data_IF_605740484826
#
_entry.id   IF_605740484826
#
_cell.length_a   1.000
_cell.length_b   1.000
_cell.length_c   1.000
_cell.angle_alpha   90.00
_cell.angle_beta   90.00
_cell.angle_gamma   90.00
#
_symmetry.space_group_name_H-M   'P 1'
#
loop_
_entity.id
_entity.type
_entity.pdbx_description
1 polymer ?
#
# COMPACT_ATOMS: atom_id res chain seq x y z
N UNK A 1 -0.82 5.53 -16.75
CA UNK A 1 -1.31 6.78 -15.95
C UNK A 1 -2.23 7.41 -15.74
N UNK A 2 -3.19 7.41 -15.17
CA UNK A 2 -4.39 8.63 -14.77
C UNK A 2 -3.56 9.66 -13.51
N UNK A 3 -3.96 10.48 -13.73
CA UNK A 3 -3.31 12.15 -12.75
C UNK A 3 -3.77 11.50 -10.95
N UNK A 4 -2.48 12.03 -10.25
CA UNK A 4 -2.96 11.52 -8.33
C UNK A 4 -3.42 12.24 -8.16
N UNK A 5 -5.22 11.43 -7.98
CA UNK A 5 -6.40 12.34 -7.31
C UNK A 5 -6.90 13.35 -7.94
N UNK A 6 -7.65 14.29 -7.52
CA UNK A 6 -8.31 15.11 -8.34
C UNK A 6 -8.34 16.45 -7.65
N UNK A 7 -7.71 17.17 -8.69
CA UNK A 7 -7.34 18.75 -8.62
C UNK A 7 -7.26 19.46 -9.21
N UNK A 8 -7.25 20.93 -10.29
CA UNK A 8 -7.24 21.50 -11.05
C UNK A 8 -5.51 21.67 -11.07
N UNK A 9 -4.77 20.73 -11.77
CA UNK A 9 -3.24 20.90 -12.44
C UNK A 9 -2.67 22.14 -13.06
N UNK A 10 -1.82 22.89 -12.11
CA UNK A 10 -0.91 24.17 -12.80
C UNK A 10 -0.08 23.27 -14.45
N UNK A 11 0.25 22.47 -14.09
CA UNK A 11 1.44 21.46 -14.93
C UNK A 11 0.50 20.62 -16.01
N UNK A 12 0.83 20.42 -17.51
CA UNK A 12 0.30 19.26 -17.96
C UNK A 12 0.66 17.79 -17.42
N UNK A 13 -0.34 16.83 -17.36
CA UNK A 13 -0.06 15.64 -17.30
C UNK A 13 -0.64 14.89 -18.27
N UNK A 14 0.53 13.73 -19.41
CA UNK A 14 0.14 13.18 -20.18
C UNK A 14 -0.85 12.13 -19.55
N UNK A 15 -1.95 11.88 -20.07
CA UNK A 15 -2.40 11.02 -19.82
C UNK A 15 -2.41 9.56 -20.28
N UNK A 16 -2.63 10.11 -22.05
CA UNK A 16 -2.18 9.47 -23.35
C UNK A 16 -1.23 9.26 -24.61
N UNK A 17 -0.83 8.06 -24.71
CA UNK A 17 0.43 8.33 -25.85
C UNK A 17 0.05 9.17 -27.06
N UNK A 18 -1.37 9.77 -27.41
CA UNK A 18 -1.89 10.04 -28.54
C UNK A 18 -2.29 11.29 -28.24
N UNK A 19 -1.11 11.81 -27.23
CA UNK A 19 -1.51 13.54 -26.97
C UNK A 19 -1.05 14.52 -28.01
N UNK A 20 -1.61 15.31 -29.04
CA UNK A 20 -1.11 16.15 -30.40
C UNK A 20 0.48 16.92 -28.96
N UNK A 21 0.51 17.15 -27.89
CA UNK A 21 1.46 18.03 -27.64
C UNK A 21 2.38 17.52 -27.52
N UNK A 22 2.58 15.97 -26.66
CA UNK A 22 3.66 15.20 -26.52
C UNK A 22 4.21 14.62 -27.86
N UNK A 23 3.14 14.14 -28.75
CA UNK A 23 3.41 13.41 -30.28
C UNK A 23 4.40 14.91 -31.05
N UNK A 24 3.94 15.70 -31.10
CA UNK A 24 4.78 17.31 -31.30
C UNK A 24 6.14 17.43 -30.77
N UNK A 25 6.51 17.17 -29.65
CA UNK A 25 7.41 17.26 -28.76
C UNK A 25 8.30 16.19 -28.56
N UNK A 26 7.86 15.06 -28.85
CA UNK A 26 8.45 13.71 -28.85
C UNK A 26 8.56 12.98 -30.42
N UNK A 27 9.92 13.88 -31.27
CA UNK A 27 10.40 12.58 -32.60
C UNK A 27 10.17 11.34 -32.03
N UNK A 28 9.30 10.54 -32.28
CA UNK A 28 9.43 9.48 -32.77
C UNK A 28 9.47 8.34 -31.56
N UNK A 29 9.75 9.34 -30.29
CA UNK A 29 9.62 8.11 -28.69
C UNK A 29 8.69 7.89 -28.62
N UNK A 30 8.25 6.10 -28.06
CA UNK A 30 7.36 5.45 -27.23
C UNK A 30 7.45 5.81 -26.07
N UNK A 31 6.24 6.49 -25.37
CA UNK A 31 6.52 6.69 -23.94
C UNK A 31 6.74 5.62 -23.16
N UNK A 32 7.60 6.32 -22.12
CA UNK A 32 8.09 5.18 -21.35
C UNK A 32 6.93 4.80 -19.91
N UNK A 33 6.84 3.61 -19.70
CA UNK A 33 5.60 3.23 -19.08
C UNK A 33 6.56 2.98 -17.58
N UNK A 34 6.23 3.35 -16.68
CA UNK A 34 6.53 2.92 -15.24
C UNK A 34 5.69 1.77 -14.30
N UNK A 35 6.30 1.32 -13.39
CA UNK A 35 5.25 0.68 -12.73
C UNK A 35 5.82 0.49 -10.97
N UNK A 36 4.79 -0.31 -10.10
CA UNK A 36 5.58 -0.14 -8.81
C UNK A 36 5.94 -1.89 -8.65
N UNK A 37 6.60 -2.38 -8.08
CA UNK A 37 6.81 -3.20 -7.68
C UNK A 37 6.62 -4.09 -6.31
N UNK A 38 5.86 -4.99 -5.44
CA UNK A 38 5.67 -5.22 -3.95
C UNK A 38 5.78 -6.75 -4.16
N UNK A 39 6.45 -7.22 -2.81
CA UNK A 39 6.80 -8.12 -2.45
C UNK A 39 5.44 -8.96 -1.53
N UNK A 40 4.48 -9.88 -1.28
CA UNK A 40 3.72 -10.22 -0.31
C UNK A 40 3.63 -11.67 -0.05
N UNK A 41 2.85 -12.28 1.27
CA UNK A 41 2.93 -13.13 1.53
C UNK A 41 1.39 -13.58 0.76
N UNK A 42 1.35 -14.37 -0.45
CA UNK A 42 0.05 -14.45 -1.18
C UNK A 42 -0.85 -15.33 -0.52
N UNK A 43 -2.15 -14.64 -0.12
CA UNK A 43 -3.23 -14.97 0.74
C UNK A 43 -4.70 -14.82 0.58
N UNK A 44 -5.80 -15.67 0.82
CA UNK A 44 -6.79 -15.51 1.09
C UNK A 44 -7.54 -15.01 1.86
N UNK A 45 -8.37 -14.63 1.68
CA UNK A 45 -9.28 -14.35 2.93
C UNK A 45 -10.83 -14.96 2.72
N UNK A 46 -10.97 -15.68 3.97
CA UNK A 46 -12.09 -16.18 3.65
C UNK A 46 -13.43 -15.62 5.00
N UNK A 47 -14.26 -15.59 4.58
CA UNK A 47 -15.25 -15.00 5.67
C UNK A 47 -16.70 -15.65 5.55
N UNK A 48 -16.91 -16.85 6.80
CA UNK A 48 -18.01 -17.41 6.70
C UNK A 48 -18.51 -17.92 8.25
N UNK A 49 -19.77 -17.49 8.26
CA UNK A 49 -20.77 -17.44 8.98
C UNK A 49 -20.72 -18.99 9.73
N UNK A 50 -20.80 -18.98 11.02
CA UNK A 50 -20.50 -20.22 11.60
C UNK A 50 -20.66 -20.29 13.24
N UNK A 51 -21.30 -21.61 13.43
CA UNK A 51 -21.42 -22.10 14.75
C UNK A 51 -20.29 -22.26 16.00
N UNK A 52 -20.71 -22.00 17.32
CA UNK A 52 -19.22 -21.95 18.16
C UNK A 52 -18.78 -23.71 18.06
N UNK A 53 -19.64 -24.51 17.54
CA UNK A 53 -19.56 -26.14 17.18
C UNK A 53 -18.01 -25.96 16.55
N UNK A 54 -18.16 -25.23 15.36
CA UNK A 54 -17.48 -25.37 14.76
C UNK A 54 -16.47 -24.80 14.31
N UNK A 55 -16.11 -23.89 15.45
CA UNK A 55 -14.95 -23.19 16.02
C UNK A 55 -14.35 -24.38 17.18
N UNK A 56 -15.23 -24.90 18.16
CA UNK A 56 -14.24 -26.27 18.68
C UNK A 56 -14.14 -27.28 17.83
N UNK A 57 -14.58 -27.67 16.68
CA UNK A 57 -14.18 -28.73 16.31
C UNK A 57 -13.01 -28.81 15.97
N UNK A 58 -12.28 -27.43 15.33
CA UNK A 58 -11.03 -27.30 14.72
C UNK A 58 -10.05 -27.20 15.76
N UNK A 59 -10.39 -26.98 17.10
CA UNK A 59 -9.66 -26.95 18.12
C UNK A 59 -9.34 -25.20 18.25
N UNK A 60 -9.98 -24.31 17.64
CA UNK A 60 -9.74 -22.60 17.65
C UNK A 60 -10.57 -22.14 18.74
N UNK A 61 -10.42 -20.96 19.59
CA UNK A 61 -10.74 -20.40 20.60
C UNK A 61 -11.63 -19.21 19.68
N UNK A 62 -12.55 -18.89 20.41
CA UNK A 62 -13.58 -18.00 20.14
C UNK A 62 -12.75 -16.00 20.74
N UNK A 63 -12.88 -15.58 19.24
CA UNK A 63 -12.14 -13.97 19.76
C UNK A 63 -10.83 -14.03 19.27
N UNK A 64 -10.12 -15.08 19.40
CA UNK A 64 -8.54 -15.52 19.09
C UNK A 64 -8.21 -15.39 17.35
N UNK A 65 -6.73 -15.55 17.47
CA UNK A 65 -6.36 -15.95 15.90
C UNK A 65 -5.55 -16.62 15.87
N UNK A 66 -4.86 -17.77 15.26
CA UNK A 66 -4.45 -18.76 15.46
C UNK A 66 -4.28 -19.76 14.42
N UNK A 67 -3.24 -20.39 14.36
CA UNK A 67 -2.33 -20.77 13.09
C UNK A 67 -2.93 -22.23 13.31
N UNK A 68 -3.18 -22.66 12.28
CA UNK A 68 -3.59 -24.34 11.92
C UNK A 68 -3.03 -24.98 10.89
N UNK A 69 -2.91 -26.36 10.77
CA UNK A 69 -2.03 -27.06 9.84
C UNK A 69 -2.82 -27.18 8.45
N UNK A 70 -2.37 -27.39 7.53
CA UNK A 70 -2.82 -27.50 6.01
C UNK A 70 -3.77 -28.28 5.69
N UNK A 71 -3.71 -29.26 6.76
CA UNK A 71 -4.41 -30.60 6.45
C UNK A 71 -5.91 -29.77 6.96
N UNK A 72 -5.77 -29.75 8.24
CA UNK A 72 -6.98 -29.06 9.03
C UNK A 72 -7.67 -28.12 8.41
N UNK A 73 -7.10 -26.76 7.99
CA UNK A 73 -7.46 -25.98 7.05
C UNK A 73 -8.07 -26.60 5.63
N UNK A 74 -7.67 -27.17 4.64
CA UNK A 74 -8.42 -27.90 3.76
C UNK A 74 -9.75 -28.85 4.31
N UNK A 75 -9.90 -29.41 5.37
CA UNK A 75 -11.23 -29.83 6.32
C UNK A 75 -12.22 -28.77 5.72
N UNK A 76 -11.43 -27.52 6.90
CA UNK A 76 -12.45 -26.76 7.35
C UNK A 76 -12.97 -25.89 6.00
N UNK A 77 -11.92 -25.57 4.87
CA UNK A 77 -12.59 -24.98 3.60
C UNK A 77 -13.60 -25.76 3.01
N UNK A 78 -13.27 -27.33 2.89
CA UNK A 78 -13.96 -28.24 1.83
C UNK A 78 -15.43 -27.89 3.09
N UNK A 79 -15.47 -28.14 4.38
CA UNK A 79 -16.68 -27.92 5.62
C UNK A 79 -17.61 -26.70 5.06
N UNK A 80 -16.62 -25.39 4.94
CA UNK A 80 -17.47 -24.38 4.67
C UNK A 80 -18.02 -24.19 2.84
N UNK A 81 -17.58 -25.12 2.24
CA UNK A 81 -17.86 -24.84 0.95
C UNK A 81 -19.40 -25.95 0.56
N UNK A 82 -18.88 -27.38 1.36
CA UNK A 82 -20.25 -28.06 1.41
C UNK A 82 -21.31 -27.45 1.98
N UNK A 83 -21.10 -26.90 2.99
CA UNK A 83 -22.30 -25.94 4.04
C UNK A 83 -23.04 -24.77 3.57
N UNK A 84 -22.24 -24.54 2.09
CA UNK A 84 -22.58 -22.89 1.49
C UNK A 84 -22.69 -22.37 2.87
N UNK A 85 -21.20 -21.88 3.49
CA UNK A 85 -21.10 -21.30 4.76
C UNK A 85 -20.08 -19.77 4.43
N UNK A 86 -19.67 -19.82 2.96
CA UNK A 86 -18.77 -18.85 3.18
C UNK A 86 -20.00 -17.69 2.42
N UNK A 87 -19.71 -17.00 2.98
CA UNK A 87 -20.08 -15.45 2.31
C UNK A 87 -19.38 -14.95 1.96
N UNK A 88 -18.30 -14.57 1.79
CA UNK A 88 -16.94 -13.76 0.91
C UNK A 88 -15.64 -14.53 0.86
N UNK A 89 -15.23 -14.49 -0.31
CA UNK A 89 -13.68 -14.85 -0.24
C UNK A 89 -13.11 -13.85 -1.41
N UNK A 90 -12.31 -12.98 -0.58
CA UNK A 90 -11.01 -11.68 -1.52
C UNK A 90 -9.93 -12.27 -1.60
N UNK A 91 -9.40 -11.95 -2.75
CA UNK A 91 -8.07 -11.57 -2.41
C UNK A 91 -7.28 -11.17 -1.42
N UNK A 92 -6.49 -11.62 -0.75
CA UNK A 92 -5.84 -10.73 0.89
C UNK A 92 -4.16 -10.07 0.65
N UNK A 93 -3.87 -10.38 1.76
CA UNK A 93 -2.70 -9.74 1.80
C UNK A 93 -2.36 -7.94 1.29
N UNK A 94 -1.50 -7.69 2.86
CA UNK A 94 -1.32 -6.64 3.35
C UNK A 94 -0.92 -5.50 1.39
N UNK A 95 -0.26 -6.06 1.09
CA UNK A 95 0.84 -5.55 -0.07
C UNK A 95 0.04 -5.77 -1.52
N UNK A 96 -0.58 -6.99 -1.82
CA UNK A 96 -1.56 -7.85 -2.65
C UNK A 96 -2.79 -6.39 -2.89
N UNK A 97 -3.19 -6.29 -1.37
CA UNK A 97 -4.45 -4.67 -1.53
C UNK A 97 -3.73 -3.96 -2.21
N UNK A 98 -2.34 -3.27 -1.34
CA UNK A 98 -1.75 -2.24 -1.87
C UNK A 98 -1.95 -2.03 -3.41
N UNK A 99 -0.80 -3.22 -3.79
CA UNK A 99 -0.77 -3.47 -5.43
C UNK A 99 -2.11 -3.31 -6.21
N UNK A 100 -3.07 -3.85 -5.69
CA UNK A 100 -4.54 -3.84 -6.32
C UNK A 100 -5.01 -2.42 -6.56
N UNK A 101 -4.52 -1.71 -5.18
CA UNK A 101 -5.83 -0.47 -4.90
C UNK A 101 -4.87 0.41 -5.80
N UNK A 102 -3.26 0.31 -5.83
CA UNK A 102 -2.94 0.88 -6.87
C UNK A 102 -3.03 1.21 -8.48
N UNK A 103 -3.51 -0.09 -8.56
CA UNK A 103 -3.61 -0.57 -10.29
C UNK A 103 -5.38 0.21 -10.57
N UNK A 104 -6.12 -0.25 -9.72
CA UNK A 104 -7.46 0.55 -9.50
C UNK A 104 -7.22 1.91 -9.59
N UNK A 105 -6.41 2.52 -8.75
CA UNK A 105 -6.28 4.16 -8.70
C UNK A 105 -5.63 5.12 -10.07
N UNK A 106 -4.73 4.27 -10.51
CA UNK A 106 -3.75 4.79 -11.44
C UNK A 106 -3.99 4.45 -12.67
N UNK A 107 -4.98 3.27 -13.02
CA UNK A 107 -4.89 2.99 -13.99
C UNK A 107 -3.44 2.18 -14.90
N UNK A 108 -2.98 1.35 -14.26
CA UNK A 108 -1.52 1.57 -14.53
C UNK A 108 -1.22 -0.22 -13.84
N UNK A 109 -0.02 -0.62 -14.32
CA UNK A 109 0.92 -1.70 -13.94
C UNK A 109 1.28 -1.78 -12.93
N UNK A 110 0.87 -2.42 -11.84
CA UNK A 110 1.45 -3.47 -10.51
C UNK A 110 1.96 -4.37 -10.90
N UNK A 111 3.87 -4.90 -10.35
CA UNK A 111 3.35 -6.21 -10.34
C UNK A 111 4.12 -7.14 -8.48
N UNK A 112 2.95 -8.35 -8.89
CA UNK A 112 3.32 -8.87 -7.63
C UNK A 112 4.40 -9.75 -7.66
N UNK A 113 5.37 -10.32 -6.88
CA UNK A 113 6.18 -10.77 -6.49
C UNK A 113 5.53 -12.02 -4.79
N UNK A 114 5.99 -12.79 -4.87
CA UNK A 114 4.81 -13.60 -4.04
C UNK A 114 4.81 -15.23 -4.74
N UNK A 115 4.11 -16.19 -4.29
CA UNK A 115 4.01 -17.67 -4.87
C UNK A 115 2.40 -17.68 -5.12
N UNK A 116 2.79 -19.11 -5.79
CA UNK A 116 1.48 -19.14 -6.18
C UNK A 116 0.97 -20.16 -6.41
N UNK A 117 -0.06 -21.42 -5.95
CA UNK A 117 0.00 -22.99 -6.28
C UNK A 117 0.22 -23.44 -7.46
N UNK A 118 0.70 -24.10 -8.22
CA UNK A 118 0.87 -24.68 -9.57
C UNK A 118 -0.47 -25.39 -10.10
N UNK A 119 -1.20 -26.44 -8.80
CA UNK A 119 -2.28 -27.08 -9.34
C UNK A 119 -3.22 -26.31 -9.01
N UNK A 120 -3.39 -25.41 -9.24
CA UNK A 120 -5.25 -24.64 -9.39
C UNK A 120 -6.39 -25.04 -10.24
N UNK A 121 -7.61 -25.42 -9.46
CA UNK A 121 -8.53 -25.77 -9.72
C UNK A 121 -9.97 -24.78 -9.64
N UNK A 122 -10.40 -24.87 -11.22
CA UNK A 122 -11.62 -24.01 -11.29
C UNK A 122 -12.46 -23.79 -9.54
N UNK A 123 -12.48 -22.52 -8.92
CA UNK A 123 -13.13 -22.65 -8.37
C UNK A 123 -12.39 -22.79 -6.61
N UNK A 124 -11.29 -23.01 -6.78
CA UNK A 124 -10.13 -23.12 -5.85
C UNK A 124 -10.36 -21.83 -5.23
N UNK A 125 -9.46 -21.72 -4.09
CA UNK A 125 -9.02 -20.44 -3.33
C UNK A 125 -7.79 -19.85 -4.50
N UNK A 126 -7.04 -20.39 -4.93
CA UNK A 126 -6.06 -19.62 -5.65
C UNK A 126 -6.69 -19.59 -7.20
N UNK A 127 -7.64 -19.72 -7.89
CA UNK A 127 -8.53 -19.47 -8.89
C UNK A 127 -9.15 -17.85 -8.52
N UNK A 128 -10.00 -18.41 -7.30
CA UNK A 128 -10.47 -16.83 -6.78
C UNK A 128 -9.18 -15.47 -6.37
N UNK A 129 -8.39 -15.69 -6.18
CA UNK A 129 -7.47 -14.91 -5.94
C UNK A 129 -6.91 -14.18 -7.62
N UNK A 130 -6.82 -15.38 -8.35
CA UNK A 130 -6.74 -14.83 -9.92
C UNK A 130 -7.99 -14.13 -10.15
N UNK A 131 -9.31 -14.58 -9.99
CA UNK A 131 -10.31 -13.58 -10.67
C UNK A 131 -10.73 -12.47 -9.94
N UNK A 132 -10.35 -12.58 -8.80
CA UNK A 132 -10.72 -11.18 -7.99
C UNK A 132 -9.35 -10.24 -7.88
N UNK A 133 -8.48 -10.48 -8.49
CA UNK A 133 -6.85 -9.32 -8.65
C UNK A 133 -7.58 -8.13 -9.66
N UNK A 134 -7.03 -7.17 -9.86
CA UNK A 134 -7.21 -6.24 -10.56
C UNK A 134 -6.25 -6.51 -12.10
N UNK A 135 -7.20 -6.68 -13.25
CA UNK A 135 -6.66 -6.38 -14.46
C UNK A 135 -5.51 -5.80 -14.58
N UNK A 136 -4.88 -5.02 -14.23
CA UNK A 136 -3.67 -3.92 -14.36
C UNK A 136 -2.24 -4.87 -13.67
N UNK A 137 -2.95 -5.74 -12.18
CA UNK A 137 -1.72 -6.10 -11.39
C UNK A 137 -1.08 -7.28 -12.40
N UNK A 138 -0.05 -7.40 -12.50
CA UNK A 138 0.69 -8.53 -13.22
C UNK A 138 1.18 -9.47 -12.29
N UNK A 139 0.80 -10.66 -12.28
CA UNK A 139 0.49 -12.02 -11.24
C UNK A 139 1.92 -12.97 -12.28
N UNK A 140 2.38 -12.66 -13.43
CA UNK A 140 2.98 -13.32 -13.90
C UNK A 140 4.48 -13.54 -13.33
N UNK A 141 5.03 -12.78 -12.48
CA UNK A 141 6.36 -13.15 -11.84
C UNK A 141 5.92 -13.80 -10.58
N UNK A 142 4.96 -14.46 -10.29
CA UNK A 142 4.28 -15.39 -9.26
C UNK A 142 5.52 -16.98 -9.17
N UNK A 143 5.97 -16.78 -8.16
CA UNK A 143 6.58 -18.47 -8.11
C UNK A 143 5.95 -19.51 -7.97
N UNK A 144 5.77 -20.57 -8.51
CA UNK A 144 4.73 -21.65 -8.24
C UNK A 144 5.06 -22.33 -7.36
N UNK A 145 4.60 -23.22 -6.54
CA UNK A 145 4.57 -23.91 -5.22
C UNK A 145 3.75 -25.24 -5.45
N UNK A 146 4.20 -26.01 -5.00
CA UNK A 146 3.55 -27.60 -4.76
C UNK A 146 2.02 -27.46 -3.94
N UNK A 147 2.19 -26.19 -2.90
CA UNK A 147 1.48 -26.18 -1.66
C UNK A 147 0.15 -25.20 -1.94
N UNK A 148 -0.05 -24.95 -1.14
CA UNK A 148 -1.47 -23.91 -0.78
C UNK A 148 -0.65 -22.77 -0.43
N UNK A 149 -1.94 -21.88 -1.23
CA UNK A 149 -1.20 -20.55 -0.76
C UNK A 149 -2.14 -20.02 0.95
N UNK A 150 -1.46 -19.56 1.09
CA UNK A 150 -1.70 -18.74 2.04
C UNK A 150 -3.17 -18.57 2.55
N UNK A 151 -4.08 -18.65 3.48
CA UNK A 151 -5.70 -18.23 3.99
C UNK A 151 -5.63 -18.10 5.21
N UNK A 152 -6.60 -16.91 5.54
CA UNK A 152 -6.98 -16.41 6.72
C UNK A 152 -8.80 -16.48 6.41
N UNK A 153 -8.82 -17.52 7.70
CA UNK A 153 -10.13 -17.48 7.81
C UNK A 153 -11.15 -16.91 8.89
N UNK A 154 -11.29 -16.13 8.46
CA UNK A 154 -12.55 -14.87 9.42
C UNK A 154 -14.09 -15.42 9.33
N UNK A 155 -14.30 -16.49 11.00
CA UNK A 155 -15.42 -17.32 11.31
C UNK A 155 -15.93 -16.37 12.01
N UNK A 156 -17.00 -16.03 12.31
CA UNK A 156 -18.45 -15.55 12.19
C UNK A 156 -19.35 -15.87 12.52
N UNK A 157 -19.44 -15.80 14.29
CA UNK A 157 -20.50 -16.09 14.88
C UNK A 157 -21.62 -15.59 15.24
N UNK A 158 -23.07 -16.22 15.63
CA UNK A 158 -24.01 -15.32 15.56
C UNK A 158 -24.08 -14.10 15.88
N UNK A 159 -23.82 -13.72 17.39
CA UNK A 159 -22.96 -12.84 17.78
C UNK A 159 -22.14 -11.92 17.78
N UNK A 160 -21.67 -11.76 16.26
CA UNK A 160 -20.77 -11.07 15.84
C UNK A 160 -19.18 -10.81 15.90
N UNK A 161 -18.78 -12.05 17.06
CA UNK A 161 -17.55 -12.52 17.39
C UNK A 161 -16.46 -13.20 16.26
N UNK A 162 -15.89 -12.99 15.98
CA UNK A 162 -14.82 -12.95 14.96
C UNK A 162 -13.27 -14.28 15.34
N UNK A 163 -13.14 -15.04 14.82
CA UNK A 163 -12.08 -16.15 15.43
C UNK A 163 -11.54 -16.07 13.87
N UNK A 164 -10.16 -15.92 14.06
CA UNK A 164 -9.42 -15.95 12.87
C UNK A 164 -8.79 -17.46 12.95
N UNK A 165 -8.63 -17.83 11.99
CA UNK A 165 -7.74 -19.38 11.13
C UNK A 165 -6.64 -18.87 10.67
N UNK A 166 -5.43 -19.01 10.68
CA UNK A 166 -4.53 -18.98 9.80
C UNK A 166 -3.62 -20.22 9.24
N UNK A 167 -3.85 -20.34 8.07
CA UNK A 167 -2.88 -21.38 7.33
C UNK A 167 -1.94 -20.96 6.43
N UNK A 168 -0.77 -20.90 6.60
CA UNK A 168 0.47 -20.05 5.68
C UNK A 168 0.61 -20.87 4.43
N UNK A 169 0.56 -22.10 4.51
CA UNK A 169 0.45 -22.75 3.57
C UNK A 169 2.01 -22.68 3.29
N UNK A 170 2.53 -22.31 1.91
CA UNK A 170 3.75 -22.39 1.03
C UNK A 170 4.25 -20.65 0.76
N UNK A 171 3.15 -19.61 1.64
CA UNK A 171 3.29 -18.14 1.43
C UNK A 171 4.61 -18.05 1.63
N UNK A 172 5.25 -18.38 2.18
CA UNK A 172 6.66 -17.98 2.87
C UNK A 172 8.02 -18.83 1.60
N UNK A 173 7.17 -19.93 1.00
CA UNK A 173 8.28 -20.31 -0.41
C UNK A 173 8.82 -19.32 -1.42
N UNK A 174 8.94 -18.19 -1.20
CA UNK A 174 9.49 -17.41 -2.49
C UNK A 174 11.31 -17.63 -2.11
N UNK A 175 11.09 -17.76 -3.14
CA UNK A 175 13.08 -17.73 -3.68
C UNK A 175 13.77 -16.62 -3.67
N UNK A 176 14.84 -16.40 -3.80
CA UNK A 176 15.41 -15.27 -4.19
C UNK A 176 15.82 -15.41 -6.02
N UNK A 177 16.28 -16.30 -6.27
CA UNK A 177 16.06 -17.01 -7.90
C UNK A 177 14.95 -16.74 -8.18
N UNK A 178 13.86 -16.59 -7.57
CA UNK A 178 12.61 -15.93 -8.59
C UNK A 178 12.68 -14.54 -8.27
N UNK A 179 13.20 -13.50 -7.94
CA UNK A 179 13.08 -12.23 -8.12
C UNK A 179 13.91 -11.67 -9.28
N UNK A 180 13.20 -11.38 -10.58
CA UNK A 180 13.73 -10.82 -11.30
C UNK A 180 14.57 -9.36 -11.88
N UNK A 181 15.34 -9.03 -11.77
CA UNK A 181 15.92 -8.14 -11.65
C UNK A 181 15.67 -7.20 -12.82
N UNK A 182 15.49 -7.61 -13.60
CA UNK A 182 14.84 -6.60 -14.77
C UNK A 182 13.93 -5.75 -14.73
N UNK A 183 12.58 -6.18 -14.13
CA UNK A 183 11.46 -5.84 -13.30
C UNK A 183 12.09 -4.10 -12.65
N UNK A 184 12.79 -4.23 -12.33
CA UNK A 184 13.38 -2.86 -11.27
C UNK A 184 13.60 -1.72 -11.91
N UNK A 185 14.39 -2.11 -13.04
CA UNK A 185 14.59 -0.98 -13.90
C UNK A 185 13.96 0.43 -14.41
N UNK A 186 12.30 -0.01 -14.24
CA UNK A 186 11.43 0.96 -14.61
C UNK A 186 10.60 1.07 -13.65
N UNK A 187 11.02 0.45 -12.57
CA UNK A 187 10.21 0.69 -11.29
C UNK A 187 9.83 1.77 -10.58
N UNK A 188 8.99 2.78 -9.88
CA UNK A 188 8.69 3.80 -9.26
C UNK A 188 8.91 3.66 -7.68
N UNK A 189 8.52 2.19 -7.33
CA UNK A 189 8.98 2.00 -5.65
C UNK A 189 9.05 0.50 -5.62
N UNK A 190 9.58 -0.05 -4.72
CA UNK A 190 9.47 -1.56 -4.27
C UNK A 190 8.44 -1.38 -2.84
N UNK A 191 7.33 -2.32 -2.13
CA UNK A 191 6.66 -2.09 -1.27
C UNK A 191 6.96 -3.31 -0.30
N UNK A 192 7.11 -3.18 0.39
CA UNK A 192 7.44 -4.01 1.64
C UNK A 192 6.46 -3.88 3.03
N UNK A 193 6.27 -5.55 3.06
CA UNK A 193 5.40 -5.19 5.02
C UNK A 193 6.59 -5.93 5.88
N UNK A 194 6.33 -5.35 7.00
CA UNK A 194 6.78 -6.07 8.17
C UNK A 194 6.68 -7.55 8.15
N UNK A 195 5.14 -7.72 7.49
CA UNK A 195 5.15 -9.71 7.66
C UNK A 195 6.52 -10.53 6.80
N UNK A 196 6.63 -9.70 6.07
CA UNK A 196 7.84 -10.41 5.26
C UNK A 196 9.00 -11.55 6.14
N UNK A 197 9.02 -10.66 7.54
CA UNK A 197 10.51 -11.10 7.79
C UNK A 197 9.52 -12.17 9.20
N UNK A 198 8.15 -12.19 9.36
CA UNK A 198 7.58 -13.45 9.97
C UNK A 198 7.42 -14.28 9.16
N UNK A 199 8.88 -15.61 9.42
CA UNK A 199 9.00 -16.84 8.73
C UNK A 199 8.92 -17.42 9.74
N UNK A 200 9.62 -19.09 9.55
CA UNK A 200 9.68 -19.99 10.49
C UNK A 200 11.14 -19.96 9.97
N UNK A 201 12.04 -20.77 10.87
CA UNK A 201 13.60 -20.59 10.73
C UNK A 201 13.88 -21.71 9.02
N UNK A 202 14.19 -20.84 8.38
CA UNK A 202 14.42 -21.81 7.13
C UNK A 202 13.70 -21.31 6.01
N UNK A 203 13.03 -20.74 6.45
CA UNK A 203 12.08 -20.25 5.35
C UNK A 203 12.54 -19.48 4.26
N UNK A 204 12.86 -19.41 2.82
CA UNK A 204 13.50 -18.50 1.91
C UNK A 204 12.87 -16.99 1.80
N UNK A 205 11.44 -16.31 2.22
CA UNK A 205 11.36 -15.65 1.91
C UNK A 205 11.97 -14.06 2.37
N UNK A 206 12.82 -13.94 3.58
CA UNK A 206 13.61 -12.80 4.45
C UNK A 206 14.66 -12.84 3.25
N UNK A 207 15.44 -13.49 2.80
CA UNK A 207 16.55 -13.81 1.75
C UNK A 207 15.95 -12.78 0.21
N UNK A 208 14.37 -13.73 0.03
CA UNK A 208 14.14 -13.22 -1.45
C UNK A 208 14.04 -11.94 -1.12
N UNK A 209 13.24 -11.46 0.11
CA UNK A 209 13.08 -9.93 0.26
C UNK A 209 14.57 -8.88 0.09
N UNK A 210 15.54 -9.43 1.04
CA UNK A 210 16.87 -8.49 0.66
C UNK A 210 17.39 -8.38 -0.61
N UNK A 211 17.38 -9.47 -1.12
CA UNK A 211 17.47 -9.44 -2.70
C UNK A 211 16.85 -8.86 -3.72
N UNK A 212 15.85 -8.62 -3.62
CA UNK A 212 14.65 -7.33 -4.25
C UNK A 212 15.19 -5.73 -3.72
N UNK A 213 15.47 -5.60 -2.45
CA UNK A 213 15.86 -4.29 -1.80
C UNK A 213 17.59 -4.03 -2.02
N UNK A 214 18.02 -5.26 -2.49
CA UNK A 214 19.71 -5.69 -3.28
C UNK A 214 19.36 -4.58 -4.67
N UNK A 215 18.52 -5.03 -5.54
CA UNK A 215 18.60 -4.62 -7.02
C UNK A 215 17.33 -3.79 -6.84
N UNK A 216 17.03 -2.86 -5.50
CA UNK A 216 16.06 -1.74 -5.77
C UNK A 216 17.21 -0.69 -5.14
N UNK A 217 17.72 -0.92 -4.60
CA UNK A 217 19.17 0.25 -4.59
C UNK A 217 19.91 0.01 -5.98
N UNK A 218 20.58 -1.18 -6.00
CA UNK A 218 21.41 -1.07 -7.71
C UNK A 218 20.36 -0.05 -8.97
N UNK A 219 18.83 -0.13 -8.60
CA UNK A 219 18.65 1.01 -10.06
C UNK A 219 18.08 2.36 -9.04
N UNK A 220 18.16 2.55 -7.76
CA UNK A 220 17.66 3.82 -6.96
C UNK A 220 16.23 4.03 -7.27
N UNK A 221 15.18 2.62 -6.78
CA UNK A 221 14.21 1.98 -6.71
C UNK A 221 14.14 2.78 -5.29
N UNK A 222 13.33 3.75 -4.85
CA UNK A 222 12.50 3.68 -3.29
C UNK A 222 12.31 2.08 -2.95
N UNK A 223 12.61 1.99 -1.26
CA UNK A 223 11.98 0.76 -0.83
C UNK A 223 10.86 1.96 -0.20
N UNK A 224 9.61 0.84 -0.12
CA UNK A 224 8.64 1.64 0.88
C UNK A 224 8.30 0.36 1.80
N UNK A 225 8.16 0.66 2.88
CA UNK A 225 7.78 -0.46 4.58
C UNK A 225 6.45 -0.14 4.58
N UNK A 226 5.48 -0.81 5.12
CA UNK A 226 4.01 -0.72 5.59
C UNK A 226 4.48 -1.46 6.98
N UNK A 227 4.31 -1.34 7.78
CA UNK A 227 3.65 -2.00 9.39
C UNK A 227 2.54 -2.49 9.28
N UNK A 228 2.80 -3.49 10.07
CA UNK A 228 1.53 -4.63 9.88
C UNK A 228 1.32 -5.00 11.08
N UNK A 229 1.64 -5.13 12.08
CA UNK A 229 1.00 -4.32 13.10
C UNK A 229 1.91 -4.18 14.47
N UNK A 230 1.26 -3.31 16.11
CA UNK A 230 1.88 -3.35 16.64
C UNK A 230 2.89 -4.60 17.20
N UNK A 231 2.18 -5.65 17.43
CA UNK A 231 2.68 -6.61 18.26
C UNK A 231 4.22 -6.69 17.38
N UNK A 232 4.37 -6.77 16.05
CA UNK A 232 5.37 -7.53 15.31
C UNK A 232 6.47 -6.07 15.64
N UNK A 233 6.48 -5.15 15.65
CA UNK A 233 7.23 -4.34 16.00
C UNK A 233 7.95 -3.70 17.38
N UNK A 234 6.93 -4.13 18.43
CA UNK A 234 6.90 -4.18 19.61
C UNK A 234 8.28 -5.56 20.54
N UNK A 235 8.04 -6.26 19.46
CA UNK A 235 8.92 -7.05 19.76
C UNK A 235 10.88 -7.21 19.41
N UNK A 236 10.63 -6.29 18.41
CA UNK A 236 12.27 -5.69 18.62
C UNK A 236 12.41 -4.43 17.73
N UNK A 237 11.98 -2.90 18.23
CA UNK A 237 11.84 -2.09 17.62
C UNK A 237 12.97 -1.43 17.38
N UNK A 238 14.45 -2.12 17.85
CA UNK A 238 15.74 -1.54 17.63
C UNK A 238 15.94 -2.02 15.95
N UNK A 239 16.12 -3.34 16.23
CA UNK A 239 15.82 -3.91 14.38
C UNK A 239 15.26 -3.61 13.81
N UNK A 240 13.78 -3.06 14.07
CA UNK A 240 13.42 -2.54 12.90
C UNK A 240 13.50 -0.83 12.66
N UNK A 241 14.24 -0.27 13.47
CA UNK A 241 14.89 0.91 13.55
C UNK A 241 16.58 1.22 12.27
N UNK A 242 17.03 -0.18 12.53
CA UNK A 242 18.30 -0.35 12.01
C UNK A 242 17.88 -0.73 10.41
N UNK A 243 16.59 -1.56 10.38
CA UNK A 243 16.17 -1.97 8.95
C UNK A 243 16.06 -0.77 8.49
N UNK A 244 15.12 0.44 8.85
CA UNK A 244 14.90 0.91 7.86
C UNK A 244 15.60 2.22 7.79
N UNK A 245 16.64 2.41 8.43
CA UNK A 245 17.63 3.56 8.63
C UNK A 245 18.82 2.76 7.07
N UNK A 246 18.60 1.42 7.21
CA UNK A 246 19.36 0.73 6.00
C UNK A 246 18.97 0.65 4.62
N UNK A 247 17.79 0.43 4.42
CA UNK A 247 17.24 -0.10 3.51
C UNK A 247 15.49 0.24 3.15
N UNK A 248 14.92 1.20 4.18
CA UNK A 248 13.99 1.91 3.37
C UNK A 248 14.07 3.71 3.56
N UNK A 249 13.39 4.09 2.67
CA UNK A 249 12.92 5.26 2.35
C UNK A 249 12.00 5.62 2.52
N UNK A 250 10.71 4.98 2.43
CA UNK A 250 9.36 5.53 2.92
C UNK A 250 8.86 4.77 3.91
N UNK A 251 7.69 4.83 5.03
CA UNK A 251 7.29 4.24 6.19
C UNK A 251 6.12 4.45 6.04
N UNK A 252 5.07 3.74 6.26
CA UNK A 252 4.05 3.60 5.93
C UNK A 252 3.77 3.16 7.72
N UNK A 253 2.52 3.26 8.75
CA UNK A 253 2.15 3.21 10.01
C UNK A 253 0.66 3.51 10.42
N UNK A 254 0.23 3.21 10.93
CA UNK A 254 -0.74 3.39 11.86
C UNK A 254 -0.08 3.91 13.58
N UNK A 255 -0.65 4.40 14.34
CA UNK A 255 -0.30 5.45 15.39
C UNK A 255 -0.11 4.65 16.56
N UNK A 256 -0.41 3.48 16.48
CA UNK A 256 -0.03 1.94 17.77
C UNK A 256 1.21 1.61 16.98
N UNK A 257 1.50 1.12 15.64
CA UNK A 257 2.54 0.60 15.00
C UNK A 257 4.00 1.53 15.38
N UNK A 258 3.51 3.28 15.26
CA UNK A 258 3.93 4.18 15.25
C UNK A 258 5.08 4.63 16.62
N UNK A 259 3.83 3.95 17.38
CA UNK A 259 3.90 4.14 19.24
C UNK A 259 5.34 2.78 19.41
N UNK A 260 4.86 1.96 19.11
CA UNK A 260 5.77 0.65 19.36
C UNK A 260 7.19 0.69 18.89
N UNK A 261 7.27 1.23 17.32
CA UNK A 261 8.15 1.87 16.71
C UNK A 261 9.09 2.36 17.55
N UNK A 262 8.98 3.63 18.34
CA UNK A 262 8.95 4.95 18.63
C UNK A 262 8.88 5.44 19.87
N UNK A 263 8.41 4.76 20.59
CA UNK A 263 8.01 5.10 21.80
C UNK A 263 7.12 6.35 22.38
N UNK A 264 6.56 6.65 21.11
CA UNK A 264 6.22 8.50 21.10
C UNK A 264 4.48 8.02 20.88
N UNK A 265 3.46 8.23 21.92
CA UNK A 265 2.19 8.04 21.82
C UNK A 265 1.67 9.04 20.78
N UNK A 266 2.55 10.79 20.67
CA UNK A 266 1.70 11.46 19.56
C UNK A 266 2.25 10.90 18.14
N UNK A 267 1.17 10.72 17.20
CA UNK A 267 1.65 10.57 15.93
C UNK A 267 2.37 11.40 15.12
N UNK A 268 2.36 12.78 15.79
CA UNK A 268 3.25 13.71 14.97
C UNK A 268 4.71 13.72 15.47
N UNK A 269 4.85 13.18 17.18
CA UNK A 269 5.89 13.30 17.61
C UNK A 269 6.43 11.77 17.00
N UNK A 270 5.88 10.90 16.65
CA UNK A 270 6.38 9.75 15.95
C UNK A 270 6.95 9.62 15.07
N UNK A 271 5.92 10.03 14.10
CA UNK A 271 6.23 10.70 12.36
C UNK A 271 7.89 11.49 12.41
N UNK A 272 7.94 12.38 13.23
CA UNK A 272 9.28 13.15 13.33
C UNK A 272 10.64 12.38 13.62
N UNK A 273 10.17 11.30 14.66
CA UNK A 273 11.02 10.53 15.55
C UNK A 273 12.14 9.54 14.39
N UNK A 274 10.85 8.97 13.16
CA UNK A 274 10.94 8.20 12.25
C UNK A 274 11.60 8.81 10.95
N UNK A 275 11.89 10.05 10.69
CA UNK A 275 12.52 10.22 10.13
C UNK A 275 13.64 10.83 10.34
N UNK A 276 14.44 10.02 11.44
CA UNK A 276 15.49 9.66 11.72
C UNK A 276 16.19 8.33 10.68
N UNK A 277 15.19 8.13 10.61
CA UNK A 277 15.73 6.55 9.62
C UNK A 277 15.12 6.67 8.36
N UNK A 278 14.39 7.19 8.13
CA UNK A 278 13.64 7.53 6.36
C UNK A 278 13.20 8.83 5.67
N UNK A 279 12.99 8.84 4.64
CA UNK A 279 12.98 10.44 3.83
C UNK A 279 11.59 10.87 4.16
N UNK A 280 10.74 10.07 4.15
CA UNK A 280 9.17 9.90 3.75
C UNK A 280 8.26 8.69 5.22
N UNK A 281 7.35 9.27 5.62
CA UNK A 281 6.75 8.96 6.62
C UNK A 281 4.76 9.07 6.03
N UNK A 282 4.15 8.51 6.53
CA UNK A 282 2.50 8.13 6.32
C UNK A 282 2.04 7.80 7.68
N UNK A 283 1.62 8.49 8.61
CA UNK A 283 1.28 7.84 9.50
C UNK A 283 -0.88 7.95 9.88
N UNK A 284 -1.58 6.66 9.40
CA UNK A 284 -2.44 7.09 9.56
C UNK A 284 -2.78 7.22 10.95
N UNK A 285 -3.86 7.54 11.40
CA UNK A 285 -4.21 8.14 13.14
C UNK A 285 -6.04 7.85 13.41
N UNK A 286 -6.53 7.00 13.17
CA UNK A 286 -7.91 6.32 12.44
C UNK A 286 -8.43 7.77 12.90
N UNK A 287 -9.74 8.53 13.62
CA UNK A 287 -10.35 9.25 13.84
C UNK A 287 -9.32 11.02 13.86
N UNK A 288 -8.60 10.66 13.77
CA UNK A 288 -7.70 12.01 13.81
C UNK A 288 -7.23 12.06 12.41
N UNK A 289 -7.34 11.10 11.92
CA UNK A 289 -6.93 11.14 10.24
C UNK A 289 -5.94 10.63 9.99
N UNK A 290 -4.77 11.54 9.23
CA UNK A 290 -3.88 10.61 9.11
C UNK A 290 -2.74 12.07 8.94
N UNK A 291 -1.62 11.80 9.17
CA UNK A 291 0.02 12.89 8.67
C UNK A 291 0.52 12.10 8.19
N UNK A 292 1.51 13.29 7.33
CA UNK A 292 2.71 12.54 6.78
C UNK A 292 4.32 13.79 7.64
N UNK A 293 5.30 13.24 7.07
CA UNK A 293 6.06 13.83 7.35
C UNK A 293 7.11 13.51 6.48
N UNK A 294 8.07 14.69 6.33
CA UNK A 294 9.11 14.27 5.36
C UNK A 294 10.52 15.39 5.23
N UNK A 295 11.13 15.40 4.45
CA UNK A 295 12.15 16.11 3.62
C UNK A 295 11.79 17.11 2.16
N UNK A 296 12.27 18.35 2.43
CA UNK A 296 12.18 19.11 1.55
C UNK A 296 13.73 20.45 1.53
N UNK A 297 13.77 20.24 0.17
CA UNK A 297 15.20 21.46 -0.06
C UNK A 297 14.67 23.07 0.51
N UNK A 298 15.46 23.04 1.23
CA UNK A 298 15.16 25.04 1.77
C UNK A 298 15.27 25.34 0.63
N UNK A 299 15.58 26.14 -0.08
CA UNK A 299 15.68 26.72 -1.25
C UNK A 299 14.36 26.74 -2.20
N UNK A 300 13.01 25.32 -2.13
CA UNK A 300 12.32 24.84 -2.70
C UNK A 300 10.68 24.96 -1.72
N UNK A 301 11.17 25.36 -0.65
CA UNK A 301 9.87 25.31 0.34
C UNK A 301 8.94 25.94 -0.14
N UNK A 302 7.64 25.54 0.23
CA UNK A 302 6.63 26.36 -0.37
C UNK A 302 5.38 26.42 1.42
N UNK A 303 5.14 28.15 1.81
CA UNK A 303 4.17 27.99 2.71
C UNK A 303 2.99 27.51 2.61
N UNK A 304 2.30 26.92 3.47
CA UNK A 304 0.97 27.09 3.61
C UNK A 304 0.05 28.30 3.58
N UNK A 305 -0.62 28.28 2.64
CA UNK A 305 -2.13 29.53 2.45
C UNK A 305 -2.77 28.97 3.47
N UNK A 306 -3.10 27.94 4.34
CA UNK A 306 -4.01 27.04 5.00
C UNK A 306 -3.67 27.80 7.09
N UNK A 307 -4.71 27.91 7.64
CA UNK A 307 -4.23 28.18 8.84
C UNK A 307 -3.18 27.06 9.34
N UNK A 308 -2.25 27.74 10.42
CA UNK A 308 -1.13 27.04 11.14
C UNK A 308 -1.92 26.31 12.63
N UNK A 309 -1.54 24.99 11.79
CA UNK A 309 -1.84 23.99 13.39
C UNK A 309 -0.94 23.89 14.36
N UNK A 310 -1.64 24.00 15.80
CA UNK A 310 -0.86 23.92 17.05
C UNK A 310 -0.38 22.13 16.89
N UNK A 311 0.50 22.14 17.71
CA UNK A 311 1.17 20.47 18.25
C UNK A 311 2.20 20.22 18.77
N UNK A 312 2.77 19.27 19.07
CA UNK A 312 4.01 18.99 19.78
C UNK A 312 5.26 19.70 18.83
N UNK A 313 5.06 19.93 17.79
CA UNK A 313 5.69 20.60 17.43
C UNK A 313 5.04 21.88 16.45
N UNK A 314 5.36 23.31 16.80
CA UNK A 314 4.81 24.55 16.96
C UNK A 314 4.26 24.81 15.17
N UNK A 315 3.24 25.20 14.78
CA UNK A 315 2.88 25.34 13.69
C UNK A 315 3.65 24.40 12.46
N UNK A 316 3.70 23.10 12.93
CA UNK A 316 4.08 21.98 11.94
C UNK A 316 3.84 21.62 10.40
N UNK A 317 2.92 22.36 9.80
CA UNK A 317 2.08 22.21 8.75
C UNK A 317 2.70 23.31 7.93
N UNK A 318 3.65 24.35 8.88
CA UNK A 318 4.10 25.65 7.62
C UNK A 318 4.36 25.90 6.63
N UNK A 319 4.96 24.77 6.28
CA UNK A 319 5.64 24.41 4.70
C UNK A 319 5.30 22.98 4.11
N UNK A 320 3.84 22.46 4.12
CA UNK A 320 3.12 21.48 4.01
C UNK A 320 2.63 21.23 2.70
N UNK A 321 2.79 22.71 1.66
CA UNK A 321 2.85 23.08 0.29
C UNK A 321 3.91 22.64 -0.48
N UNK A 322 5.13 22.22 0.41
CA UNK A 322 6.37 21.62 -0.51
C UNK A 322 5.91 20.03 -0.39
N UNK A 323 7.15 19.51 -1.28
CA UNK A 323 7.26 18.24 -2.10
C UNK A 323 7.90 17.48 -1.07
N UNK A 324 7.76 16.22 -0.70
CA UNK A 324 8.70 15.17 -0.61
C UNK A 324 10.08 14.78 -1.05
N UNK A 325 10.97 15.19 -0.83
CA UNK A 325 12.48 14.49 -1.03
C UNK A 325 13.43 13.67 -0.62
N UNK A 326 13.92 12.91 -1.02
CA UNK A 326 15.04 12.00 -0.34
C UNK A 326 16.27 13.29 0.64
N UNK A 327 16.24 12.82 1.83
CA UNK A 327 17.32 13.75 2.12
C UNK A 327 18.44 13.37 1.72
N UNK A 328 19.01 12.44 0.98
CA UNK A 328 20.40 12.79 0.80
C UNK A 328 20.37 13.49 -0.60
N UNK A 329 19.23 13.40 -1.18
CA UNK A 329 19.24 14.66 -2.36
C UNK A 329 19.38 15.77 -2.39
N UNK A 330 18.98 16.48 -1.18
CA UNK A 330 18.98 17.70 -0.70
C UNK A 330 20.58 18.44 -0.50
N UNK A 331 20.64 19.89 -0.84
CA UNK A 331 21.59 20.34 0.11
C UNK A 331 21.36 20.85 1.16
N UNK A 332 20.18 21.52 1.44
CA UNK A 332 20.14 21.46 3.21
C UNK A 332 18.33 21.21 2.99
N UNK A 333 18.51 20.21 3.97
CA UNK A 333 17.23 19.20 3.76
C UNK A 333 16.56 20.02 5.07
N UNK A 334 15.08 20.10 4.89
CA UNK A 334 14.41 20.79 5.85
C UNK A 334 12.75 19.39 6.60
N UNK A 335 13.00 19.34 7.74
CA UNK A 335 11.40 18.93 7.84
C UNK A 335 10.39 19.35 7.34
N UNK A 336 9.54 18.77 7.43
CA UNK A 336 8.27 19.45 6.63
C UNK A 336 6.76 17.87 7.12
N UNK A 337 5.82 19.28 7.80
CA UNK A 337 4.61 18.10 8.06
C UNK A 337 3.70 18.37 7.49
N UNK A 338 2.47 17.37 7.46
CA UNK A 338 0.93 17.92 7.27
C UNK A 338 0.00 16.82 7.98
N UNK A 339 -1.09 17.77 8.00
CA UNK A 339 -2.04 16.86 8.64
C UNK A 339 -3.73 16.92 7.85
N UNK A 340 -4.67 16.31 7.73
CA UNK A 340 -6.06 15.81 7.57
C UNK A 340 -7.00 15.65 8.43
N UNK A 341 -8.01 15.69 8.66
CA UNK A 341 -8.72 15.37 9.44
C UNK A 341 -9.78 14.32 8.29
N UNK A 342 -10.62 13.19 9.08
CA UNK A 342 -11.12 12.13 7.85
C UNK A 342 -11.90 13.05 7.02
N UNK A 343 -12.21 12.54 5.60
CA UNK A 343 -13.17 13.15 4.96
C UNK A 343 -14.64 12.96 5.40
N UNK A 344 -15.09 14.35 4.98
CA UNK A 344 -16.35 14.74 5.56
C UNK A 344 -16.54 14.34 6.77
N UNK A 345 -15.87 14.27 7.60
CA UNK A 345 -15.96 14.41 8.85
C UNK A 345 -15.72 12.60 9.30
N UNK A 346 -15.18 11.55 8.57
CA UNK A 346 -15.36 10.11 8.89
C UNK A 346 -16.78 10.08 8.61
N UNK A 347 -16.99 8.44 7.98
CA UNK A 347 -17.69 7.63 7.70
C UNK A 347 -19.12 7.89 8.74
N UNK A 348 -20.21 7.69 8.52
CA UNK A 348 -21.22 7.51 9.54
C UNK A 348 -21.20 6.11 10.32
N UNK A 349 -20.66 4.68 9.59
CA UNK A 349 -20.93 3.73 9.50
C UNK A 349 -19.49 2.96 9.04
N UNK A 350 -18.09 2.50 9.51
CA UNK A 350 -17.46 1.70 9.32
C UNK A 350 -17.96 0.59 9.13
N UNK A 351 -17.45 0.04 7.72
CA UNK A 351 -18.11 -1.23 7.21
C UNK A 351 -16.72 -2.47 7.48
N UNK A 352 -15.24 -1.55 6.92
CA UNK A 352 -14.13 -1.96 6.82
C UNK A 352 -12.89 -1.37 8.00
N UNK A 353 -12.16 -1.71 8.78
CA UNK A 353 -10.99 -0.55 8.99
C UNK A 353 -9.43 -1.35 8.35
N UNK A 354 -9.72 -2.69 7.96
CA UNK A 354 -8.58 -3.52 7.30
C UNK A 354 -8.34 -3.08 5.80
N UNK A 355 -7.58 -2.60 5.66
CA UNK A 355 -7.21 -1.91 4.25
C UNK A 355 -7.13 -0.31 4.05
N UNK A 356 -7.73 0.12 5.07
CA UNK A 356 -7.84 1.47 4.90
C UNK A 356 -5.98 2.32 4.95
N UNK A 357 -5.30 1.73 5.62
CA UNK A 357 -3.97 2.39 5.45
C UNK A 357 -3.36 1.65 4.15
N UNK A 358 -3.53 0.74 3.69
CA UNK A 358 -3.14 0.06 2.61
C UNK A 358 -3.46 1.20 1.12
N UNK A 359 -5.02 1.67 1.29
CA UNK A 359 -5.26 2.45 0.37
C UNK A 359 -4.75 3.53 0.24
N UNK A 360 -4.47 4.21 1.43
CA UNK A 360 -3.91 5.51 1.93
C UNK A 360 -2.27 5.46 0.93
N UNK A 361 -1.12 4.06 1.62
CA UNK A 361 -0.46 4.26 0.91
C UNK A 361 -0.32 4.08 -1.02
N UNK A 362 -1.33 3.38 -1.58
CA UNK A 362 -1.40 3.27 -2.35
C UNK A 362 -1.47 4.65 -3.18
N UNK A 363 -2.43 5.56 -2.80
CA UNK A 363 -2.52 7.04 -3.24
C UNK A 363 -0.70 7.39 -3.17
N UNK A 364 -0.48 7.35 -2.36
CA UNK A 364 1.23 8.03 -1.74
C UNK A 364 1.89 7.02 -3.21
N UNK A 365 2.14 5.81 -3.53
CA UNK A 365 2.68 4.99 -4.87
C UNK A 365 2.18 5.67 -5.77
N UNK A 366 0.74 5.75 -6.18
CA UNK A 366 0.31 6.49 -7.38
C UNK A 366 1.24 7.80 -7.56
N UNK A 367 0.71 8.88 -6.11
CA UNK A 367 1.89 9.74 -6.56
C UNK A 367 3.59 9.59 -6.76
N UNK A 368 4.01 9.16 -6.16
CA UNK A 368 5.72 8.89 -6.11
C UNK A 368 5.64 8.53 -8.02
N UNK A 369 4.65 7.15 -8.26
CA UNK A 369 4.77 6.50 -9.75
C UNK A 369 4.50 7.75 -10.69
N UNK A 370 3.38 8.56 -10.23
CA UNK A 370 3.12 9.77 -11.26
C UNK A 370 4.41 11.04 -11.47
N UNK A 371 5.28 11.05 -10.43
CA UNK A 371 6.51 11.78 -10.76
C UNK A 371 7.44 10.84 -11.48
N UNK A 372 8.18 9.86 -11.42
CA UNK A 372 8.81 9.28 -12.13
C UNK A 372 7.81 9.22 -13.62
N UNK A 373 7.09 8.70 -14.07
CA UNK A 373 6.62 9.08 -15.08
C UNK A 373 6.36 10.04 -15.89
N UNK A 374 6.18 11.37 -14.93
CA UNK A 374 6.54 12.85 -15.72
C UNK A 374 7.21 12.54 -16.17
N UNK A 375 8.81 12.48 -15.15
CA UNK A 375 10.14 12.96 -15.24
C UNK A 375 10.48 12.19 -16.35
N UNK A 376 10.08 10.81 -17.03
CA UNK A 376 10.88 10.11 -17.97
C UNK A 376 9.69 10.82 -19.21
N UNK A 377 8.72 10.95 -19.26
CA UNK A 377 8.10 12.06 -20.60
C UNK A 377 8.13 13.13 -20.41
N UNK A 378 7.93 14.20 -19.63
CA UNK A 378 8.29 15.74 -19.74
C UNK A 378 9.49 15.66 -18.70
N UNK A 379 10.95 15.44 -19.37
CA UNK A 379 11.79 15.93 -18.44
C UNK A 379 12.32 17.70 -18.30
N UNK A 380 12.03 18.21 -19.14
CA UNK A 380 12.20 19.68 -18.94
C UNK A 380 11.22 20.56 -18.50
N UNK A 381 10.19 19.98 -17.41
CA UNK A 381 9.06 20.23 -16.93
C UNK A 381 9.81 21.27 -15.62
N UNK A 382 9.33 22.36 -15.05
CA UNK A 382 9.96 23.10 -14.01
C UNK A 382 9.23 22.32 -12.61
N UNK A 383 8.69 21.08 -12.75
CA UNK A 383 8.66 20.14 -11.76
C UNK A 383 9.57 18.81 -11.30
N UNK A 384 10.83 18.87 -12.60
CA UNK A 384 12.33 18.41 -11.65
C UNK A 384 13.23 18.91 -11.65
N UNK A 385 12.90 20.35 -11.54
CA UNK A 385 14.06 21.66 -11.10
C UNK A 385 14.74 20.92 -10.31
N UNK A 386 14.00 20.34 -8.55
CA UNK A 386 14.50 19.32 -7.56
C UNK A 386 14.52 17.90 -7.96
N UNK A 387 14.79 17.02 -7.36
CA UNK A 387 14.80 15.47 -7.12
C UNK A 387 13.63 15.76 -5.84
N UNK A 388 12.55 14.95 -6.45
CA UNK A 388 11.37 15.09 -5.60
C UNK A 388 10.98 13.17 -5.41
N UNK A 389 10.55 12.72 -4.48
CA UNK A 389 9.79 11.35 -4.06
C UNK A 389 8.12 11.58 -4.94
N UNK A 390 7.69 12.38 -4.83
CA UNK A 390 6.27 12.76 -5.19
C UNK A 390 6.03 13.64 -5.92
N UNK A 391 5.00 13.65 -7.01
CA UNK A 391 4.81 14.75 -7.78
C UNK A 391 3.83 15.91 -6.89
N UNK A 392 3.27 15.66 -6.02
CA UNK A 392 2.30 16.78 -5.52
C UNK A 392 2.87 16.93 -3.95
N UNK A 393 2.42 17.85 -3.34
CA UNK A 393 3.04 18.54 -1.89
C UNK A 393 2.67 17.77 -1.02
N UNK A 394 3.35 17.57 0.58
CA UNK A 394 2.48 16.97 1.49
C UNK A 394 0.82 16.83 2.01
N UNK A 395 0.61 18.09 1.85
CA UNK A 395 -0.61 18.66 1.17
C UNK A 395 -1.31 17.72 0.86
N UNK A 396 -1.24 18.13 -0.78
CA UNK A 396 -2.14 17.38 -1.87
C UNK A 396 -2.13 15.76 -1.95
N UNK A 397 -0.98 15.26 -1.30
CA UNK A 397 -0.94 13.66 -1.18
C UNK A 397 -2.00 13.31 0.14
N UNK A 398 -1.70 13.51 1.61
CA UNK A 398 -2.50 13.84 2.51
C UNK A 398 -3.79 13.65 2.08
N UNK A 399 -4.52 14.79 1.36
CA UNK A 399 -5.41 15.03 0.80
C UNK A 399 -6.23 13.48 -0.12
N UNK A 400 -5.42 12.95 -1.13
CA UNK A 400 -5.86 12.33 -1.90
C UNK A 400 -5.60 11.03 -0.90
N UNK A 401 -4.35 10.76 -0.25
CA UNK A 401 -4.93 9.19 0.58
C UNK A 401 -5.96 9.41 1.55
N UNK A 402 -6.42 10.52 2.07
CA UNK A 402 -7.19 10.43 2.95
C UNK A 402 -8.87 10.22 2.25
N UNK A 403 -8.67 10.08 1.11
CA UNK A 403 -10.51 10.24 0.21
C UNK A 403 -9.99 8.53 0.12
N UNK A 404 -8.72 8.28 -0.56
CA UNK A 404 -8.84 6.72 -0.67
C UNK A 404 -8.96 5.74 0.65
N UNK A 405 -8.62 5.64 1.99
CA UNK A 405 -8.74 5.58 3.09
C UNK A 405 -10.32 5.50 3.03
N UNK A 406 -11.10 6.81 3.01
CA UNK A 406 -12.53 6.60 3.49
C UNK A 406 -13.05 5.82 2.08
N UNK A 407 -12.61 5.49 1.04
CA UNK A 407 -13.40 4.93 0.17
C UNK A 407 -13.22 3.27 0.90
N UNK A 408 -12.35 2.73 1.05
CA UNK A 408 -12.21 1.72 1.73
C UNK A 408 -13.20 1.66 3.10
N UNK A 409 -13.02 2.18 3.91
CA UNK A 409 -14.02 2.23 5.15
C UNK A 409 -15.39 1.91 4.85
N UNK A 410 -15.70 2.85 3.69
CA UNK A 410 -16.77 2.58 3.22
C UNK A 410 -17.81 1.19 2.81
N UNK A 411 -16.39 0.23 2.40
CA UNK A 411 -17.15 -1.17 1.61
C UNK A 411 -16.56 -2.40 2.49
N UNK A 412 -17.16 -3.41 2.29
CA UNK A 412 -16.41 -4.51 3.20
C UNK A 412 -15.13 -5.38 2.51
N UNK A 413 -14.55 -5.29 1.39
CA UNK A 413 -13.44 -5.10 0.92
C UNK A 413 -12.56 -4.31 1.17
N UNK A 414 -11.13 -4.93 1.67
CA UNK A 414 -9.90 -4.03 1.84
C UNK A 414 -9.52 -3.64 0.53
N UNK A 415 -9.72 -3.94 -0.69
CA UNK A 415 -9.62 -3.97 -2.46
C UNK A 415 -10.69 -3.30 -2.63
N UNK A 416 -10.16 -2.00 -3.48
CA UNK A 416 -11.35 -0.94 -4.31
C UNK A 416 -11.13 -1.64 -5.54
N UNK A 417 -13.04 -1.50 -5.73
CA UNK A 417 -13.93 -1.65 -6.83
C UNK A 417 -13.59 -1.16 -8.13
N UNK A 418 -13.35 0.11 -8.20
CA UNK A 418 -12.98 1.12 -9.20
C UNK A 418 -12.27 2.49 -8.53
N UNK A 419 -11.63 3.47 -9.29
CA UNK A 419 -10.84 4.48 -8.82
C UNK A 419 -11.85 5.66 -8.45
N UNK A 420 -11.13 6.49 -8.30
CA UNK A 420 -12.22 7.51 -7.19
C UNK A 420 -13.05 8.23 -8.23
N UNK A 421 -14.05 8.45 -7.96
CA UNK A 421 -15.05 9.33 -9.50
C UNK A 421 -15.02 10.99 -9.58
N UNK A 422 -14.66 11.01 -11.25
CA UNK A 422 -13.55 12.07 -12.07
C UNK A 422 -14.70 12.95 -11.83
N UNK A 423 -14.43 14.20 -11.42
CA UNK A 423 -15.56 15.08 -11.57
C UNK A 423 -15.72 15.42 -12.73
N UNK A 424 -16.86 15.10 -13.41
CA UNK A 424 -17.15 15.67 -14.68
C UNK A 424 -16.73 17.27 -15.09
N UNK A 425 -16.18 17.48 -16.23
CA UNK A 425 -15.64 18.79 -16.55
C UNK A 425 -17.14 18.94 -17.03
N UNK A 426 -17.35 20.78 -16.62
CA UNK A 426 -19.14 20.99 -16.63
C UNK A 426 -19.33 21.09 -18.22
N UNK A 427 -18.75 20.32 -19.71
CA UNK A 427 -19.40 19.68 -20.67
C UNK A 427 -20.03 18.38 -20.67
N UNK A 428 -19.21 17.53 -19.88
CA UNK A 428 -20.02 16.29 -19.56
C UNK A 428 -21.55 16.63 -19.04
N UNK A 429 -21.46 16.99 -17.89
CA UNK A 429 -23.19 17.86 -17.01
C UNK A 429 -23.77 18.31 -17.70
N UNK A 430 -23.59 19.07 -18.82
CA UNK A 430 -24.65 19.48 -19.49
C UNK A 430 -25.03 18.46 -20.79
N UNK A 431 -24.16 17.64 -20.99
CA UNK A 431 -24.65 16.48 -21.66
C UNK A 431 -25.33 15.61 -21.30
N UNK A 432 -25.25 15.16 -19.81
CA UNK A 432 -25.89 14.05 -19.25
C UNK A 432 -27.24 14.77 -18.60
N UNK A 433 -27.74 15.83 -18.13
CA UNK A 433 -28.15 17.05 -17.44
C UNK A 433 -29.79 16.93 -18.96
N UNK A 434 -29.30 16.70 -20.21
CA UNK A 434 -30.16 16.62 -20.87
C UNK A 434 -30.89 15.34 -21.59
#
# INVERSE_FOLDING_TARGET
MKFPGQRKSKHYFPVHARDPLVSQAQESKKMTRTHIIGIDQTLVDIEAKVTTDVIEKYGLSKGHSLVIDDERAEELYQQLKEENLITNEYAGGTIGNTLHNYSVLADDRSTLLGVMSQDIKIGSYGYRYLCNTSSRMDLNYLQGVDGAIGRCFALITEDGERTFAISEGQMNQLHPDSIPEKIFKNASALVLTSYLVRCKDGDPMPEATMKAIEYAKKNDVPVVLTLGTKFVIQDDPKYWQEFIRDNVSVVAMNEDEAEALTGESDPLAASDKTLEWADLVLCTAGPVGLFMAGYTEDSAKRETSLPLLPGSIAEFNRYEFSRPAKKDSCETPIKVYSHISPYMGGPEKIKNTNGAGDAALSAVLHDMAANKYHKENVPNSSKHSNEYLTYSSFSQVCKYANRASYEVLVQHSPRLSRGLPEREDSLEEAYWER
#
